data_IF_976986470270
#
_entry.id   IF_976986470270
#
_cell.length_a   1.000
_cell.length_b   1.000
_cell.length_c   1.000
_cell.angle_alpha   90.00
_cell.angle_beta   90.00
_cell.angle_gamma   90.00
#
_symmetry.space_group_name_H-M   'P 1'
#
loop_
_entity.id
_entity.type
_entity.pdbx_description
1 polymer ?
#
# COMPACT_ATOMS: atom_id res chain seq x y z
N UNK A 1 -8.67 -15.99 35.66
CA UNK A 1 -8.70 -16.68 34.16
C UNK A 1 -7.95 -16.40 33.28
N UNK A 2 -6.61 -16.94 33.17
CA UNK A 2 -5.54 -16.72 31.97
C UNK A 2 -6.06 -16.73 30.76
N UNK A 3 -5.88 -15.60 30.23
CA UNK A 3 -6.52 -15.49 28.73
C UNK A 3 -5.34 -16.45 27.77
N UNK A 4 -5.77 -17.43 27.35
CA UNK A 4 -4.65 -18.60 26.44
C UNK A 4 -4.57 -16.77 25.36
N UNK A 5 -3.42 -17.68 24.58
CA UNK A 5 -3.21 -16.82 23.36
C UNK A 5 -4.16 -17.07 22.39
N UNK A 6 -4.58 -16.01 22.03
CA UNK A 6 -5.45 -15.73 20.73
C UNK A 6 -4.72 -16.00 19.76
N UNK A 7 -4.28 -17.28 19.15
CA UNK A 7 -3.42 -17.33 17.59
C UNK A 7 -3.97 -15.92 16.87
N UNK A 8 -2.52 -15.23 16.38
CA UNK A 8 -2.76 -13.92 15.25
C UNK A 8 -3.21 -14.60 14.00
N UNK A 9 -4.49 -15.42 14.11
CA UNK A 9 -5.39 -16.08 12.95
C UNK A 9 -5.51 -14.45 12.27
N UNK A 10 -5.32 -14.24 10.86
CA UNK A 10 -5.91 -12.85 10.48
C UNK A 10 -7.62 -13.25 10.49
N UNK A 11 -8.50 -12.61 10.90
CA UNK A 11 -10.28 -12.40 11.08
C UNK A 11 -10.22 -12.37 9.78
N UNK A 12 -11.06 -12.62 8.99
CA UNK A 12 -11.34 -12.48 7.43
C UNK A 12 -13.11 -11.39 7.98
N UNK A 13 -13.57 -10.54 8.23
CA UNK A 13 -14.56 -9.87 8.14
C UNK A 13 -15.28 -10.35 7.47
N UNK A 14 -15.96 -10.89 6.94
CA UNK A 14 -17.02 -11.59 6.04
C UNK A 14 -18.09 -10.83 6.31
N UNK A 15 -18.35 -9.28 5.88
CA UNK A 15 -20.01 -8.48 5.78
C UNK A 15 -21.18 -9.33 4.93
N UNK A 16 -21.79 -10.29 5.49
CA UNK A 16 -22.68 -10.33 4.57
C UNK A 16 -23.68 -10.20 5.19
N UNK A 17 -24.65 -8.91 4.17
CA UNK A 17 -25.68 -8.41 4.31
C UNK A 17 -27.12 -9.39 4.33
N UNK A 18 -27.50 -9.45 5.39
CA UNK A 18 -28.52 -10.56 5.71
C UNK A 18 -30.04 -9.64 6.06
N UNK A 19 -31.26 -10.30 5.51
CA UNK A 19 -32.81 -9.72 5.79
C UNK A 19 -33.23 -9.73 7.14
N UNK A 20 -32.87 -8.09 7.60
CA UNK A 20 -33.47 -7.89 9.30
C UNK A 20 -34.41 -8.82 8.98
N UNK A 21 -34.24 -9.55 10.67
CA UNK A 21 -35.97 -9.73 10.93
C UNK A 21 -37.03 -9.00 11.24
N UNK A 22 -36.61 -7.22 11.28
CA UNK A 22 -37.46 -6.27 11.05
C UNK A 22 -37.16 -5.16 10.29
N UNK A 23 -38.27 -5.03 9.67
CA UNK A 23 -38.22 -4.03 8.15
C UNK A 23 -37.18 -2.52 8.78
N UNK A 24 -37.00 -3.09 9.79
CA UNK A 24 -36.28 -1.13 10.23
C UNK A 24 -34.47 -1.48 10.80
N UNK A 25 -34.32 -2.94 11.05
CA UNK A 25 -32.81 -2.76 11.56
C UNK A 25 -31.76 -3.45 10.37
N UNK A 26 -30.27 -2.96 10.75
CA UNK A 26 -29.81 -3.37 10.10
C UNK A 26 -28.79 -4.46 10.76
N UNK A 27 -28.78 -5.49 10.24
CA UNK A 27 -28.27 -6.56 10.46
C UNK A 27 -27.09 -7.16 9.85
N UNK A 28 -25.84 -7.14 10.71
CA UNK A 28 -24.61 -7.67 10.10
C UNK A 28 -24.39 -8.77 10.53
N UNK A 29 -23.79 -9.91 9.70
CA UNK A 29 -22.62 -10.93 10.24
C UNK A 29 -21.85 -10.99 10.17
N UNK A 30 -20.88 -11.59 10.96
CA UNK A 30 -19.59 -11.30 11.17
C UNK A 30 -19.00 -12.75 12.19
N UNK A 31 -18.61 -13.63 11.55
CA UNK A 31 -18.08 -14.99 12.08
C UNK A 31 -19.52 -15.37 13.12
N UNK A 32 -20.44 -15.53 12.62
CA UNK A 32 -21.83 -16.13 12.83
C UNK A 32 -22.48 -14.89 14.11
N UNK A 33 -22.07 -13.65 14.37
CA UNK A 33 -22.38 -12.47 15.06
C UNK A 33 -23.35 -11.95 14.32
N UNK A 34 -24.36 -11.56 14.56
CA UNK A 34 -25.36 -10.69 13.99
C UNK A 34 -25.57 -9.10 14.66
N UNK A 35 -25.06 -8.05 13.93
CA UNK A 35 -25.60 -7.05 14.79
C UNK A 35 -26.12 -6.37 14.36
N UNK A 36 -27.02 -6.42 14.81
CA UNK A 36 -29.04 -5.71 14.73
C UNK A 36 -28.70 -4.43 14.94
N UNK A 37 -28.97 -2.95 14.89
CA UNK A 37 -29.21 -1.54 15.02
C UNK A 37 -30.22 -1.36 16.34
N UNK A 38 -30.92 -2.41 16.26
CA UNK A 38 -31.98 -2.07 17.12
C UNK A 38 -32.48 -2.95 17.57
N UNK A 39 -33.41 -3.16 19.00
CA UNK A 39 -33.18 -4.31 19.71
C UNK A 39 -34.29 -5.55 19.41
N UNK A 40 -33.63 -6.11 19.75
CA UNK A 40 -33.89 -7.75 20.23
C UNK A 40 -32.52 -8.61 20.26
N UNK A 41 -32.53 -9.11 22.03
CA UNK A 41 -31.62 -9.65 22.41
C UNK A 41 -32.30 -11.06 21.77
N UNK A 42 -31.26 -11.25 20.46
CA UNK A 42 -30.51 -13.11 20.22
C UNK A 42 -29.17 -12.99 19.47
N UNK A 43 -28.31 -12.64 20.41
CA UNK A 43 -27.00 -12.73 20.11
C UNK A 43 -26.17 -12.50 21.42
N UNK A 44 -25.65 -13.49 22.41
CA UNK A 44 -25.32 -13.48 23.62
C UNK A 44 -23.90 -12.71 23.33
N UNK A 45 -23.81 -11.78 23.25
CA UNK A 45 -22.47 -10.62 23.96
C UNK A 45 -23.08 -9.72 25.42
N UNK A 46 -22.64 -10.76 26.34
CA UNK A 46 -22.67 -10.04 28.26
C UNK A 46 -22.08 -8.29 27.75
N UNK A 47 -23.32 -7.77 27.94
CA UNK A 47 -23.38 -6.65 28.76
C UNK A 47 -22.13 -5.61 27.55
N UNK A 48 -21.52 -5.97 26.83
CA UNK A 48 -20.65 -4.49 25.98
C UNK A 48 -21.51 -3.73 25.82
N UNK A 49 -21.07 -2.26 25.51
CA UNK A 49 -21.59 -1.31 24.68
C UNK A 49 -20.86 -1.46 23.41
N UNK A 50 -22.05 -0.57 22.39
CA UNK A 50 -21.63 -0.54 20.68
C UNK A 50 -20.01 -0.25 21.03
N UNK A 51 -19.50 0.75 21.47
CA UNK A 51 -18.29 1.42 21.64
C UNK A 51 -17.39 0.21 21.95
N UNK A 52 -17.79 -0.45 23.26
CA UNK A 52 -16.77 -1.31 23.77
C UNK A 52 -16.31 -2.50 22.24
N UNK A 53 -17.53 -2.94 21.85
CA UNK A 53 -17.86 -3.76 20.63
C UNK A 53 -16.75 -3.52 19.45
N UNK A 54 -17.25 -1.90 19.18
CA UNK A 54 -16.18 -1.59 17.83
C UNK A 54 -14.43 -0.94 18.50
N UNK A 55 -14.94 -0.89 20.06
CA UNK A 55 -12.68 -1.07 20.25
C UNK A 55 -12.52 -2.07 20.35
N UNK A 56 -13.23 -3.33 20.41
CA UNK A 56 -12.17 -4.48 20.30
C UNK A 56 -12.30 -4.93 18.31
N UNK A 57 -13.29 -4.52 17.82
CA UNK A 57 -12.49 -4.57 16.43
C UNK A 57 -11.61 -3.63 15.51
N UNK A 58 -11.61 -2.09 16.60
CA UNK A 58 -10.19 -1.18 16.09
C UNK A 58 -9.31 -2.48 15.69
N UNK A 59 -8.27 -2.83 16.58
CA UNK A 59 -7.27 -3.58 16.36
C UNK A 59 -6.94 -4.26 15.09
N UNK A 60 -8.53 -4.67 15.14
CA UNK A 60 -8.27 -5.87 13.41
C UNK A 60 -9.28 -5.44 12.00
N UNK A 61 -9.90 -4.77 12.51
CA UNK A 61 -10.29 -4.28 11.23
C UNK A 61 -9.36 -3.26 10.24
N UNK A 62 -9.08 -3.56 9.12
CA UNK A 62 -8.42 -3.11 8.23
C UNK A 62 -9.26 -1.85 7.03
N UNK A 63 -8.48 -1.38 6.74
CA UNK A 63 -8.78 0.25 5.65
C UNK A 63 -9.90 -0.26 5.25
N UNK A 64 -9.88 -1.88 4.14
CA UNK A 64 -11.03 -2.09 3.30
C UNK A 64 -12.12 -2.67 3.93
N UNK A 65 -11.84 -3.15 5.43
CA UNK A 65 -13.21 -3.43 5.82
C UNK A 65 -13.91 -2.06 6.52
N UNK A 66 -13.31 -1.37 6.65
CA UNK A 66 -13.69 0.15 6.92
C UNK A 66 -14.30 0.76 6.26
N UNK A 67 -13.79 0.87 5.03
CA UNK A 67 -14.62 1.15 3.56
C UNK A 67 -15.74 0.39 3.19
N UNK A 68 -16.14 -0.89 3.43
CA UNK A 68 -17.16 -1.69 3.33
C UNK A 68 -17.96 -1.28 4.76
N UNK A 69 -17.95 -1.19 5.90
CA UNK A 69 -18.54 -0.45 7.08
C UNK A 69 -19.43 1.05 6.60
N UNK A 70 -18.44 1.65 6.05
CA UNK A 70 -18.62 3.17 5.43
C UNK A 70 -19.86 3.11 4.41
N UNK A 71 -19.36 1.77 3.81
CA UNK A 71 -20.43 1.94 2.45
C UNK A 71 -21.97 1.46 2.36
N UNK A 72 -21.94 1.00 3.83
CA UNK A 72 -23.37 0.09 4.47
C UNK A 72 -23.81 1.47 5.21
N UNK A 73 -23.20 2.07 5.98
CA UNK A 73 -23.47 3.24 6.73
C UNK A 73 -23.82 3.98 5.22
N UNK A 74 -23.47 4.83 4.80
CA UNK A 74 -23.55 5.51 3.61
C UNK A 74 -25.48 5.01 3.17
N UNK A 75 -25.31 4.07 2.93
CA UNK A 75 -26.78 2.96 1.94
C UNK A 75 -28.00 3.71 3.05
N UNK A 76 -27.24 3.32 4.57
CA UNK A 76 -28.35 3.67 5.64
C UNK A 76 -28.73 4.87 6.03
N UNK A 77 -27.52 5.76 5.49
CA UNK A 77 -27.50 7.73 6.19
C UNK A 77 -28.69 8.17 5.42
N UNK A 78 -29.26 7.95 4.07
CA UNK A 78 -29.99 8.13 3.44
C UNK A 78 -31.41 8.08 4.20
N UNK A 79 -30.92 7.20 5.35
CA UNK A 79 -32.63 6.79 5.55
C UNK A 79 -33.09 7.34 7.02
N UNK A 80 -31.16 7.32 7.72
CA UNK A 80 -31.33 7.35 9.37
C UNK A 80 -29.81 8.10 9.33
N UNK A 81 -30.09 9.52 9.71
CA UNK A 81 -29.26 10.72 9.61
C UNK A 81 -28.31 9.89 10.97
N UNK A 82 -28.49 9.15 12.53
CA UNK A 82 -28.07 8.73 13.19
C UNK A 82 -26.83 8.20 13.23
N UNK A 83 -26.81 7.27 11.29
CA UNK A 83 -25.57 7.03 11.40
C UNK A 83 -24.42 7.50 10.99
N UNK A 84 -24.59 8.89 10.71
CA UNK A 84 -23.43 9.52 10.79
C UNK A 84 -22.79 9.92 12.19
N UNK A 85 -23.35 9.73 13.75
CA UNK A 85 -23.13 10.21 14.75
C UNK A 85 -22.35 8.66 15.09
N UNK A 86 -22.74 7.76 15.13
CA UNK A 86 -22.30 5.79 14.96
C UNK A 86 -20.91 6.37 14.01
N UNK A 87 -21.08 6.85 12.61
CA UNK A 87 -19.58 6.94 12.44
C UNK A 87 -18.41 7.56 12.90
N UNK A 88 -18.54 8.81 13.45
CA UNK A 88 -18.38 9.67 14.15
C UNK A 88 -17.74 9.44 15.26
N UNK A 89 -18.44 8.28 16.61
CA UNK A 89 -18.33 7.93 17.46
C UNK A 89 -17.13 6.98 17.20
N UNK A 90 -17.02 6.27 16.07
CA UNK A 90 -16.97 4.76 16.37
C UNK A 90 -15.59 4.39 15.38
N UNK A 91 -15.60 5.21 14.29
CA UNK A 91 -14.33 5.20 13.10
C UNK A 91 -12.95 5.80 13.70
N UNK A 92 -11.92 5.14 13.05
CA UNK A 92 -10.60 6.15 13.77
C UNK A 92 -10.59 7.80 13.29
N UNK A 93 -9.97 8.39 13.82
CA UNK A 93 -9.83 9.71 13.94
C UNK A 93 -9.48 9.93 12.60
N UNK A 94 -8.48 9.42 11.95
CA UNK A 94 -8.04 9.09 10.68
C UNK A 94 -9.08 8.98 9.38
N UNK A 95 -10.42 8.51 9.42
CA UNK A 95 -11.14 8.17 8.68
C UNK A 95 -12.01 9.02 8.76
N UNK A 96 -12.15 9.76 10.22
CA UNK A 96 -12.85 11.02 10.69
C UNK A 96 -13.16 11.90 9.54
N UNK A 97 -11.93 12.29 8.84
CA UNK A 97 -11.31 13.35 8.41
C UNK A 97 -11.95 13.40 6.99
N UNK A 98 -12.82 14.30 6.52
CA UNK A 98 -13.37 14.72 5.19
C UNK A 98 -12.37 14.03 4.06
N UNK A 99 -11.33 13.89 3.89
CA UNK A 99 -10.13 13.32 3.49
C UNK A 99 -10.16 12.31 3.36
N UNK A 100 -10.24 11.54 4.79
CA UNK A 100 -10.67 9.96 4.93
C UNK A 100 -11.95 9.22 4.25
N UNK A 101 -12.67 9.83 4.77
CA UNK A 101 -13.78 9.30 4.08
C UNK A 101 -13.58 9.12 2.47
N UNK A 102 -13.43 10.26 1.95
CA UNK A 102 -13.26 10.22 0.12
C UNK A 102 -12.18 9.44 -0.13
N UNK A 103 -11.32 8.64 0.63
CA UNK A 103 -10.48 8.05 -0.02
C UNK A 103 -10.95 6.88 0.72
N UNK A 104 -11.99 6.45 1.66
CA UNK A 104 -12.76 5.14 1.73
C UNK A 104 -13.44 5.19 0.54
N UNK A 105 -14.53 6.01 0.25
CA UNK A 105 -15.17 6.04 -1.19
C UNK A 105 -14.73 5.78 -2.48
N UNK A 106 -12.92 6.51 -2.47
CA UNK A 106 -12.04 6.05 -4.00
C UNK A 106 -11.76 4.36 -3.72
N UNK A 107 -11.49 3.90 -2.59
CA UNK A 107 -11.36 2.57 -2.49
C UNK A 107 -12.34 1.44 -2.84
N UNK A 108 -13.33 1.95 -2.36
CA UNK A 108 -14.79 1.14 -2.69
C UNK A 108 -14.88 1.11 -3.76
N UNK A 109 -14.70 1.69 -5.00
CA UNK A 109 -14.97 2.21 -6.83
C UNK A 109 -13.37 1.23 -7.35
N UNK A 110 -12.64 0.55 -6.50
CA UNK A 110 -11.80 -0.13 -7.00
C UNK A 110 -12.05 -1.65 -7.01
N UNK A 111 -11.56 -2.40 -7.71
CA UNK A 111 -11.76 -3.92 -8.26
C UNK A 111 -11.36 -4.61 -6.92
N UNK A 112 -12.43 -5.44 -6.50
CA UNK A 112 -12.51 -6.05 -5.18
C UNK A 112 -11.11 -6.86 -4.97
N UNK A 113 -10.40 -7.49 -6.14
CA UNK A 113 -9.23 -8.15 -5.60
C UNK A 113 -7.85 -6.75 -4.96
N UNK A 114 -8.03 -5.42 -5.27
CA UNK A 114 -7.72 -4.70 -4.72
C UNK A 114 -7.80 -4.52 -3.76
N UNK A 115 -9.50 -4.19 -3.25
CA UNK A 115 -9.40 -3.71 -1.63
C UNK A 115 -8.62 -5.55 -0.68
N UNK A 116 -9.16 -6.71 -1.18
CA UNK A 116 -8.70 -7.82 -0.97
C UNK A 116 -6.79 -7.27 -0.19
N UNK A 117 -6.27 -6.95 -1.23
CA UNK A 117 -4.81 -6.81 -1.29
C UNK A 117 -4.32 -5.76 -0.37
N UNK A 118 -5.19 -4.35 -0.04
CA UNK A 118 -5.29 -3.44 0.81
C UNK A 118 -5.16 -4.25 1.79
N UNK A 119 -6.37 -4.79 2.13
CA UNK A 119 -6.43 -5.61 3.81
C UNK A 119 -5.28 -6.52 4.24
N UNK A 120 -5.11 -7.62 3.22
CA UNK A 120 -3.45 -8.46 3.43
C UNK A 120 -2.74 -8.23 3.82
N UNK A 121 -2.50 -6.38 2.60
CA UNK A 121 -0.93 -5.85 3.07
C UNK A 121 -1.22 -4.73 4.38
N UNK A 122 -2.29 -4.37 5.37
CA UNK A 122 -2.70 -3.51 5.98
C UNK A 122 -2.45 -2.48 5.84
N UNK A 123 -2.69 -1.82 4.22
CA UNK A 123 -2.60 -0.72 3.51
C UNK A 123 -3.39 0.41 4.86
N UNK A 124 -2.72 1.64 5.11
CA UNK A 124 -3.85 2.77 5.92
C UNK A 124 -4.06 3.40 5.09
N UNK A 125 -5.24 3.99 5.38
CA UNK A 125 -5.97 5.27 4.60
C UNK A 125 -5.10 6.53 4.15
N UNK A 126 -4.16 6.96 4.38
CA UNK A 126 -3.24 7.77 4.14
C UNK A 126 -2.51 7.04 3.29
N UNK A 127 -1.68 6.16 2.97
CA UNK A 127 -1.27 5.67 1.69
C UNK A 127 -1.78 5.01 0.82
N UNK A 128 -3.46 5.90 0.91
CA UNK A 128 -4.44 5.29 -0.46
C UNK A 128 -4.82 6.91 -0.52
N UNK A 129 -4.40 8.21 -0.18
CA UNK A 129 -4.72 9.57 -0.75
C UNK A 129 -4.91 9.53 -2.40
N UNK A 130 -3.59 8.80 -2.97
CA UNK A 130 -3.42 9.17 -4.29
C UNK A 130 -5.35 8.19 -5.03
N UNK A 131 -5.95 7.55 -4.48
CA UNK A 131 -7.06 7.23 -5.21
C UNK A 131 -8.22 8.44 -5.08
N UNK A 132 -7.97 9.34 -3.34
CA UNK A 132 -8.96 10.18 -3.92
C UNK A 132 -8.91 11.57 -4.77
N UNK A 133 -7.36 11.67 -4.87
CA UNK A 133 -6.91 12.20 -6.42
C UNK A 133 -7.12 12.40 -7.17
N UNK A 134 -7.27 11.04 -7.41
CA UNK A 134 -7.92 10.44 -9.12
C UNK A 134 -8.57 10.48 -9.27
N UNK A 135 -9.87 9.98 -8.15
CA UNK A 135 -11.38 10.00 -8.57
C UNK A 135 -11.73 12.13 -9.02
N UNK A 136 -10.52 12.50 -7.80
CA UNK A 136 -10.95 14.58 -7.80
C UNK A 136 -11.10 15.01 -9.31
N UNK A 137 -9.66 14.52 -9.88
CA UNK A 137 -9.15 14.58 -10.90
C UNK A 137 -9.73 14.01 -11.97
N UNK A 138 -10.98 13.13 -11.74
CA UNK A 138 -12.10 12.36 -13.19
C UNK A 138 -10.77 11.52 -14.17
N UNK A 139 -9.67 10.85 -13.29
CA UNK A 139 -8.99 9.97 -14.22
C UNK A 139 -9.38 8.99 -14.08
N UNK A 140 -9.11 8.33 -15.31
CA UNK A 140 -9.71 7.32 -16.16
C UNK A 140 -8.46 5.90 -15.54
N UNK A 141 -8.38 5.53 -13.86
CA UNK A 141 -7.77 4.76 -13.61
C UNK A 141 -7.98 3.47 -13.93
N UNK A 142 -7.28 2.58 -14.65
CA UNK A 142 -7.92 1.75 -15.80
C UNK A 142 -7.55 0.19 -14.49
N UNK A 143 -8.55 -0.61 -15.00
CA UNK A 143 -8.80 -1.79 -13.69
C UNK A 143 -7.44 -2.89 -13.84
N UNK A 144 -6.81 -2.68 -14.90
CA UNK A 144 -5.62 -3.55 -15.18
C UNK A 144 -4.47 -2.68 -14.69
N UNK A 145 -4.24 -1.53 -14.72
CA UNK A 145 -2.96 -1.28 -13.70
C UNK A 145 -3.37 -1.22 -12.26
N UNK A 146 -4.54 -1.11 -11.63
CA UNK A 146 -5.03 -1.34 -9.68
C UNK A 146 -4.70 -2.92 -10.37
N UNK A 147 -5.15 -3.71 -10.66
CA UNK A 147 -5.01 -5.46 -10.49
C UNK A 147 -3.60 -5.33 -10.53
N UNK A 148 -2.46 -4.89 -11.46
CA UNK A 148 -1.61 -5.47 -11.56
C UNK A 148 -0.42 -4.94 -10.06
N UNK A 149 -0.84 -4.06 -9.64
CA UNK A 149 -0.10 -3.35 -8.24
C UNK A 149 -0.47 -4.64 -6.58
N UNK A 150 -1.40 -5.56 -6.87
CA UNK A 150 -1.87 -6.57 -6.36
C UNK A 150 -0.66 -7.70 -5.97
N UNK A 151 0.25 -7.63 -7.00
CA UNK A 151 1.32 -8.05 -7.44
C UNK A 151 2.67 -8.08 -6.33
N UNK A 152 2.64 -6.96 -5.85
CA UNK A 152 3.84 -6.06 -5.52
C UNK A 152 3.73 -6.12 -3.82
N UNK A 153 4.71 -5.91 -3.13
CA UNK A 153 4.88 -5.45 -1.66
C UNK A 153 3.90 -4.08 -1.14
N UNK A 154 3.46 -4.16 -0.56
CA UNK A 154 3.16 -3.01 0.36
C UNK A 154 3.70 -1.64 -0.16
N UNK A 155 5.06 -1.26 0.04
CA UNK A 155 5.69 -0.44 -0.19
C UNK A 155 5.86 -0.09 -1.62
N UNK A 156 6.27 -0.86 -2.44
CA UNK A 156 6.10 -1.09 -3.69
C UNK A 156 4.67 -0.47 -4.57
N UNK A 157 3.91 -1.23 -4.15
CA UNK A 157 2.22 -1.26 -4.17
C UNK A 157 1.66 0.45 -3.80
N UNK A 158 1.81 0.83 -2.97
CA UNK A 158 1.44 2.25 -2.79
C UNK A 158 2.29 3.25 -3.38
N UNK A 159 3.72 2.96 -3.12
CA UNK A 159 4.82 4.09 -4.48
C UNK A 159 4.20 4.13 -5.57
N UNK A 160 3.83 2.66 -6.59
CA UNK A 160 3.08 2.52 -7.67
C UNK A 160 1.64 3.61 -8.14
N UNK A 161 1.12 3.00 -6.88
CA UNK A 161 -0.60 3.93 -7.00
C UNK A 161 0.19 5.27 -7.13
N UNK A 162 1.09 6.15 -6.50
CA UNK A 162 1.18 7.51 -6.46
C UNK A 162 2.17 7.96 -7.47
N UNK A 163 2.46 6.95 -8.21
CA UNK A 163 3.34 7.18 -9.29
C UNK A 163 2.55 7.26 -11.08
N UNK A 164 1.44 6.35 -10.48
CA UNK A 164 0.86 5.94 -11.82
C UNK A 164 -0.64 7.41 -11.61
N UNK A 165 -1.05 7.75 -10.47
CA UNK A 165 -1.84 9.02 -10.56
C UNK A 165 -0.82 10.54 -11.04
N UNK A 166 0.03 10.72 -10.55
CA UNK A 166 1.02 11.39 -11.22
C UNK A 166 0.90 11.53 -12.29
N UNK A 167 1.45 10.63 -13.09
CA UNK A 167 1.83 10.28 -14.38
C UNK A 167 -0.04 10.85 -15.60
N UNK A 168 -0.54 9.97 -14.79
CA UNK A 168 -1.71 9.90 -15.20
C UNK A 168 -2.77 11.78 -15.33
N UNK A 169 -2.20 12.10 -14.63
CA UNK A 169 -2.80 13.32 -13.96
C UNK A 169 -1.80 14.69 -14.95
N UNK A 170 -0.50 14.21 -15.18
CA UNK A 170 0.17 14.77 -16.04
C UNK A 170 -0.21 15.04 -17.45
N UNK A 171 -0.92 13.47 -18.21
CA UNK A 171 -1.41 13.44 -19.36
C UNK A 171 -0.29 12.44 -19.81
N UNK A 172 0.43 11.89 -18.81
CA UNK A 172 1.59 10.52 -19.90
C UNK A 172 0.76 9.42 -19.48
N UNK A 173 0.89 9.21 -21.05
CA UNK A 173 0.23 7.48 -21.37
C UNK A 173 1.17 6.75 -20.67
N UNK A 174 0.74 5.43 -19.72
CA UNK A 174 1.15 4.58 -19.02
C UNK A 174 0.72 3.38 -19.67
N UNK A 175 2.13 2.33 -20.29
CA UNK A 175 1.73 1.50 -20.94
C UNK A 175 0.99 0.65 -20.01
N UNK A 176 0.06 -0.23 -20.34
CA UNK A 176 -0.98 -1.49 -19.41
C UNK A 176 0.32 -2.72 -18.96
N UNK A 177 -0.19 -3.06 -17.71
CA UNK A 177 1.29 -4.10 -17.27
C UNK A 177 0.75 -4.79 -18.27
N UNK A 178 1.77 -5.92 -18.91
CA UNK A 178 1.65 -6.62 -19.75
C UNK A 178 1.87 -8.08 -18.57
N UNK A 179 1.96 -9.68 -18.80
CA UNK A 179 2.57 -10.39 -18.65
C UNK A 179 3.70 -10.47 -17.68
N UNK A 180 4.79 -9.15 -17.99
CA UNK A 180 5.42 -8.85 -17.02
C UNK A 180 5.62 -8.99 -16.11
N UNK A 181 6.46 -9.79 -15.41
CA UNK A 181 7.04 -9.10 -14.02
C UNK A 181 6.67 -7.72 -13.35
N UNK A 182 5.67 -7.66 -12.34
CA UNK A 182 5.56 -6.28 -11.60
C UNK A 182 6.56 -5.70 -11.08
N UNK A 183 7.57 -6.12 -10.69
CA UNK A 183 9.02 -5.11 -10.42
C UNK A 183 9.31 -4.54 -12.17
N UNK A 184 9.17 -5.21 -13.40
CA UNK A 184 9.82 -4.84 -14.74
C UNK A 184 8.48 -3.77 -14.81
N UNK A 185 7.87 -3.29 -14.93
CA UNK A 185 6.29 -2.39 -15.33
C UNK A 185 6.66 -1.47 -13.92
N UNK A 186 7.08 -1.92 -12.70
CA UNK A 186 7.19 -0.75 -12.21
C UNK A 186 8.17 0.02 -12.10
N UNK A 187 9.75 -0.68 -12.76
CA UNK A 187 10.51 -0.17 -13.39
C UNK A 187 10.88 1.39 -14.24
N UNK A 188 9.22 0.84 -15.33
CA UNK A 188 8.74 1.33 -16.53
C UNK A 188 8.30 2.47 -16.28
N UNK A 189 7.50 2.64 -15.22
CA UNK A 189 6.63 3.48 -14.76
C UNK A 189 7.56 4.64 -13.91
N UNK A 190 8.50 3.86 -13.13
CA UNK A 190 9.62 5.23 -12.50
C UNK A 190 10.30 5.58 -13.22
N UNK A 191 10.72 4.73 -14.78
CA UNK A 191 11.00 6.06 -15.58
C UNK A 191 10.48 6.85 -16.59
N UNK A 192 8.99 6.94 -16.58
CA UNK A 192 8.35 7.94 -16.92
C UNK A 192 8.29 9.15 -16.27
N UNK A 193 8.08 8.68 -14.92
CA UNK A 193 7.82 9.91 -13.69
C UNK A 193 9.18 10.79 -13.09
N UNK A 194 10.39 10.16 -13.68
CA UNK A 194 11.59 10.80 -13.15
C UNK A 194 12.83 10.41 -14.23
N UNK A 195 12.25 10.70 -15.54
CA UNK A 195 12.60 10.37 -16.64
C UNK A 195 14.27 11.08 -16.90
N UNK A 196 14.52 12.25 -16.86
CA UNK A 196 15.86 12.56 -16.12
C UNK A 196 16.86 11.45 -15.17
N UNK A 197 16.30 11.62 -13.97
CA UNK A 197 16.72 11.06 -13.00
C UNK A 197 16.98 9.62 -13.37
N UNK A 198 15.61 9.00 -14.45
CA UNK A 198 16.48 7.43 -14.69
C UNK A 198 17.29 7.60 -15.74
N UNK A 199 17.29 8.23 -16.71
CA UNK A 199 18.45 8.57 -17.60
C UNK A 199 19.70 8.24 -17.18
N UNK A 200 19.97 9.49 -16.24
CA UNK A 200 21.30 9.58 -15.50
C UNK A 200 21.58 8.04 -14.82
N UNK A 201 20.67 7.56 -14.19
CA UNK A 201 20.91 6.83 -13.28
C UNK A 201 21.35 5.32 -14.16
N UNK A 202 20.82 5.28 -15.31
CA UNK A 202 21.04 4.41 -16.21
C UNK A 202 22.70 4.29 -16.74
N UNK A 203 22.83 5.64 -17.17
CA UNK A 203 24.27 6.00 -17.81
C UNK A 203 25.19 5.29 -17.14
N UNK A 204 24.83 6.36 -15.41
CA UNK A 204 25.91 5.72 -14.59
C UNK A 204 26.04 3.83 -14.65
N UNK A 205 24.77 3.08 -14.29
CA UNK A 205 24.75 1.88 -14.46
C UNK A 205 25.46 1.30 -15.17
N UNK A 206 25.50 1.56 -16.56
CA UNK A 206 25.81 1.10 -17.42
C UNK A 206 27.59 1.56 -17.72
N UNK A 207 27.85 2.80 -17.27
CA UNK A 207 29.27 3.14 -17.45
C UNK A 207 29.98 1.77 -16.40
N UNK A 208 29.34 2.36 -15.10
CA UNK A 208 29.70 1.24 -13.89
C UNK A 208 29.88 -0.53 -14.30
N UNK A 209 28.98 -0.95 -15.17
CA UNK A 209 29.03 -2.46 -15.61
C UNK A 209 30.23 -2.39 -16.61
N UNK A 210 30.60 -1.77 -17.27
CA UNK A 210 31.96 -1.72 -18.06
C UNK A 210 33.14 -1.23 -17.02
N UNK A 211 32.96 -1.24 -15.81
CA UNK A 211 34.32 -1.19 -15.35
C UNK A 211 35.09 -2.57 -15.11
N UNK A 212 36.56 -2.70 -15.21
CA UNK A 212 36.92 -4.02 -14.86
C UNK A 212 37.09 -4.27 -13.13
N UNK A 213 36.21 -5.02 -12.85
CA UNK A 213 35.79 -4.83 -11.38
C UNK A 213 36.48 -5.74 -10.90
N UNK A 214 37.05 -6.91 -9.42
CA UNK A 214 38.02 -7.92 -9.50
C UNK A 214 36.84 -9.01 -9.50
N UNK A 215 37.25 -10.32 -9.81
CA UNK A 215 36.52 -11.63 -9.51
C UNK A 215 35.24 -11.39 -8.33
N UNK A 216 35.59 -11.38 -7.00
CA UNK A 216 35.35 -10.80 -6.31
C UNK A 216 34.49 -9.90 -6.25
N UNK A 217 34.39 -8.59 -6.76
CA UNK A 217 34.03 -7.65 -6.57
C UNK A 217 32.46 -7.69 -7.38
N UNK A 218 31.18 -7.04 -6.58
CA UNK A 218 30.19 -6.96 -7.40
C UNK A 218 29.74 -5.44 -7.16
N UNK A 219 29.58 -4.47 -8.06
CA UNK A 219 29.09 -2.92 -8.21
C UNK A 219 27.56 -3.17 -8.92
N UNK A 220 27.33 -2.18 -8.08
CA UNK A 220 25.91 -1.85 -8.69
C UNK A 220 25.76 0.00 -8.58
N UNK A 221 24.87 0.57 -9.49
CA UNK A 221 24.55 1.85 -8.97
C UNK A 221 23.04 1.77 -8.12
N UNK A 222 23.26 2.46 -7.26
CA UNK A 222 21.79 2.44 -6.36
C UNK A 222 21.48 3.82 -5.87
N UNK A 223 20.25 4.09 -5.94
CA UNK A 223 19.24 5.46 -5.53
C UNK A 223 18.74 5.06 -4.40
N UNK A 224 18.82 5.65 -3.15
CA UNK A 224 18.15 6.28 -1.69
C UNK A 224 17.95 7.07 -1.53
N UNK A 225 16.43 7.34 -1.89
CA UNK A 225 15.58 9.07 -1.97
C UNK A 225 16.59 9.61 -2.60
N UNK A 226 17.07 11.23 -2.31
CA UNK A 226 17.72 12.03 -2.66
C UNK A 226 19.46 11.71 -3.04
N UNK A 227 19.38 10.27 -2.43
CA UNK A 227 21.48 9.79 -2.26
C UNK A 227 21.48 8.64 -3.51
N UNK A 228 22.34 8.88 -4.65
CA UNK A 228 22.40 8.12 -5.30
C UNK A 228 24.17 8.27 -5.18
N UNK A 229 24.61 6.77 -5.79
CA UNK A 229 26.26 6.19 -5.31
C UNK A 229 26.19 4.56 -6.06
N UNK A 230 27.20 3.83 -5.55
CA UNK A 230 27.80 2.83 -6.03
C UNK A 230 27.87 1.62 -4.91
N UNK A 231 26.92 1.15 -4.95
CA UNK A 231 26.97 -0.52 -3.80
C UNK A 231 28.10 -1.13 -4.49
N UNK A 232 28.86 -1.35 -3.54
CA UNK A 232 30.36 -2.79 -3.77
C UNK A 232 30.21 -3.23 -2.86
N UNK A 233 29.84 -4.63 -3.49
CA UNK A 233 29.55 -6.01 -2.62
C UNK A 233 30.69 -7.17 -3.01
N UNK A 234 31.52 -7.38 -1.62
CA UNK A 234 32.41 -8.63 -1.85
C UNK A 234 32.59 -9.67 -0.61
N UNK A 235 33.01 -10.56 -0.34
CA UNK A 235 33.27 -11.41 0.53
C UNK A 235 34.43 -11.38 1.25
N UNK A 236 34.85 -11.24 2.65
CA UNK A 236 36.41 -11.49 2.98
C UNK A 236 35.84 -12.75 3.85
N UNK A 237 36.75 -13.95 4.11
CA UNK A 237 36.85 -14.77 5.14
C UNK A 237 37.99 -14.06 6.34
N UNK A 238 38.52 -13.00 6.12
CA UNK A 238 39.61 -12.54 7.40
C UNK A 238 39.58 -11.23 7.66
N UNK A 239 39.80 -10.48 8.50
CA UNK A 239 40.42 -8.89 8.27
C UNK A 239 41.19 -8.55 7.78
N UNK A 240 42.28 -9.59 7.31
CA UNK A 240 43.22 -9.18 6.21
C UNK A 240 42.80 -8.94 4.87
N UNK A 241 42.12 -9.71 4.50
CA UNK A 241 41.28 -9.95 3.07
C UNK A 241 40.17 -8.87 3.09
N UNK A 242 39.66 -8.49 4.36
CA UNK A 242 38.66 -7.42 3.88
C UNK A 242 39.68 -5.75 4.03
N UNK A 243 40.95 -5.61 4.29
CA UNK A 243 41.96 -4.32 4.14
C UNK A 243 42.42 -4.59 2.98
N UNK A 244 42.68 -6.00 2.81
CA UNK A 244 43.18 -5.90 1.22
C UNK A 244 42.16 -5.32 -0.18
N UNK A 245 41.05 -5.40 0.44
CA UNK A 245 39.86 -4.88 -0.72
C UNK A 245 39.72 -3.69 -0.77
N UNK A 246 39.64 -3.02 0.18
CA UNK A 246 39.53 -1.90 0.57
C UNK A 246 40.73 -1.32 0.22
N UNK A 247 41.87 -1.46 0.05
CA UNK A 247 42.95 -0.68 -0.20
C UNK A 247 42.88 -0.80 -1.54
N UNK A 248 42.58 -1.68 -2.54
CA UNK A 248 42.09 -1.86 -3.60
C UNK A 248 40.74 -1.15 -4.47
N UNK A 249 39.81 -0.77 -3.33
CA UNK A 249 39.00 -0.17 -3.87
C UNK A 249 39.80 1.11 -3.46
N UNK A 250 40.20 1.72 -2.84
CA UNK A 250 40.77 3.08 -2.87
C UNK A 250 41.85 3.46 -4.04
N UNK A 251 42.52 2.59 -4.23
CA UNK A 251 43.38 2.34 -5.69
C UNK A 251 42.94 2.67 -6.82
N UNK A 252 41.69 2.22 -6.92
CA UNK A 252 40.60 2.50 -7.91
C UNK A 252 39.26 3.53 -8.09
N UNK A 253 39.38 4.54 -6.60
CA UNK A 253 38.65 5.50 -6.54
C UNK A 253 38.28 6.35 -7.60
N UNK A 254 39.55 7.06 -8.39
CA UNK A 254 39.91 8.30 -9.25
C UNK A 254 39.48 7.70 -10.46
N UNK A 255 39.75 6.14 -10.53
CA UNK A 255 39.31 5.86 -12.22
C UNK A 255 37.79 5.39 -12.41
N UNK A 256 37.12 5.12 -11.01
CA UNK A 256 35.58 4.54 -10.55
C UNK A 256 35.24 6.63 -11.09
N UNK A 257 35.49 7.29 -10.26
CA UNK A 257 34.90 8.80 -10.22
C UNK A 257 34.98 9.14 -11.94
N UNK A 258 36.17 8.86 -12.53
CA UNK A 258 35.96 9.56 -14.02
C UNK A 258 35.54 8.83 -14.65
N UNK A 259 34.98 7.56 -14.92
CA UNK A 259 33.73 6.66 -15.41
C UNK A 259 32.35 7.38 -14.98
N UNK A 260 32.13 7.13 -13.72
CA UNK A 260 30.82 7.91 -13.16
C UNK A 260 30.94 8.89 -13.11
N UNK A 261 31.71 9.82 -12.74
CA UNK A 261 31.18 11.10 -12.68
C UNK A 261 31.86 12.25 -13.67
N UNK A 262 31.47 11.77 -14.81
CA UNK A 262 32.24 12.59 -15.87
C UNK A 262 31.41 13.26 -15.85
N UNK A 263 31.93 15.24 -15.78
CA UNK A 263 30.99 16.21 -16.22
C UNK A 263 30.88 16.54 -17.54
N UNK A 264 29.98 15.88 -18.38
CA UNK A 264 29.41 16.84 -19.55
C UNK A 264 29.83 18.30 -19.32
#
# INVERSE_FOLDING_TARGET
MEFSDISQDVIKLDFKPVKPPFPNDIAYVVEGVQLSAFGSNQGQFRSESLEDFFAHLYPIVTTSEWARIWAILLNDYVKHPESKKIWERLSPQRMQSTDGVKTLEALLKTPVAFQDWVSEKDVVVNELHPLKWAQTQKLDLFEDEILAITRGSRQDGTQTLEWLVDLKSSGIDVPPPSDLDFSAWKSKIKSLRFPRTSKSDNERGEALKKFKWGPDIRARWVRNGDSAGIEVRFTANNPSDFEKQLVKLKAQQDDIAKIVWKKD
#
